data_IF_130364196194
#
_entry.id   IF_130364196194
#
_cell.length_a   1.000
_cell.length_b   1.000
_cell.length_c   1.000
_cell.angle_alpha   90.00
_cell.angle_beta   90.00
_cell.angle_gamma   90.00
#
_symmetry.space_group_name_H-M   'P 1'
#
loop_
_entity.id
_entity.type
_entity.pdbx_description
1 polymer ?
#
# COMPACT_ATOMS: atom_id res chain seq x y z
N UNK A 1 4.84 17.28 -11.03
CA UNK A 1 5.33 16.23 -10.30
C UNK A 1 4.80 16.58 -8.82
N UNK A 2 3.68 15.35 -8.88
CA UNK A 2 2.89 15.27 -7.29
C UNK A 2 4.09 14.57 -6.30
N UNK A 3 3.99 15.99 -4.88
CA UNK A 3 5.22 15.77 -4.08
C UNK A 3 4.27 13.80 -3.11
N UNK A 4 5.17 12.95 -3.92
CA UNK A 4 4.65 11.71 -2.99
C UNK A 4 5.08 11.65 -1.20
N UNK A 5 3.99 12.30 -0.91
CA UNK A 5 4.12 12.16 0.53
C UNK A 5 4.22 10.55 0.94
N UNK A 6 5.49 10.40 1.89
CA UNK A 6 5.81 9.25 2.43
C UNK A 6 4.99 9.12 3.58
N UNK A 7 3.51 7.91 3.94
CA UNK A 7 3.00 7.67 4.49
C UNK A 7 3.65 6.60 5.65
N UNK A 8 3.17 7.12 6.75
CA UNK A 8 4.56 6.40 8.28
C UNK A 8 3.57 5.14 8.72
N UNK A 9 3.93 4.52 9.28
CA UNK A 9 3.43 2.94 9.78
C UNK A 9 1.81 3.29 10.20
N UNK A 10 2.07 4.22 11.78
CA UNK A 10 1.00 4.32 12.05
C UNK A 10 -0.29 5.16 11.30
N UNK A 11 -0.20 5.88 10.08
CA UNK A 11 -0.90 6.59 9.68
C UNK A 11 -1.81 5.86 8.79
N UNK A 12 -1.15 4.75 7.93
CA UNK A 12 -1.58 3.42 7.15
C UNK A 12 -2.22 2.54 8.25
N UNK A 13 -2.08 2.73 9.48
CA UNK A 13 -2.54 1.59 10.45
C UNK A 13 -3.71 1.84 10.80
N UNK A 14 -4.18 3.25 11.11
CA UNK A 14 -5.33 4.01 11.37
C UNK A 14 -6.29 3.88 10.11
N UNK A 15 -5.85 4.32 9.26
CA UNK A 15 -6.64 4.10 8.11
C UNK A 15 -7.50 2.63 7.47
N UNK A 16 -6.54 2.45 7.92
CA UNK A 16 -6.86 0.49 7.43
C UNK A 16 -7.96 0.04 8.52
N UNK A 17 -7.55 0.32 9.79
CA UNK A 17 -8.38 0.03 10.93
C UNK A 17 -9.72 0.69 10.55
N UNK A 18 -9.74 2.07 9.83
CA UNK A 18 -10.83 2.82 10.00
C UNK A 18 -11.85 2.89 8.69
N UNK A 19 -10.72 1.62 7.86
CA UNK A 19 -11.47 1.45 6.43
C UNK A 19 -11.67 -0.28 6.45
N UNK A 20 -12.13 -0.77 7.70
CA UNK A 20 -12.45 -2.66 8.23
C UNK A 20 -11.27 -2.99 7.46
N UNK A 21 -10.17 -2.85 6.91
CA UNK A 21 -9.80 -3.44 6.38
C UNK A 21 -9.09 -4.92 6.82
N UNK A 22 -8.78 -5.63 5.76
CA UNK A 22 -8.50 -7.51 5.92
C UNK A 22 -6.97 -7.20 6.63
N UNK A 23 -6.35 -6.38 6.21
CA UNK A 23 -4.93 -6.58 6.45
C UNK A 23 -4.22 -5.46 7.49
N UNK A 24 -3.10 -5.19 7.93
CA UNK A 24 -2.36 -4.10 8.41
C UNK A 24 -1.61 -3.59 7.94
N UNK A 25 -0.07 -2.45 8.20
CA UNK A 25 0.54 -1.41 7.56
C UNK A 25 1.82 -2.37 7.05
N UNK A 26 2.32 -3.44 7.91
CA UNK A 26 3.45 -3.91 7.44
C UNK A 26 2.55 -5.06 6.34
N UNK A 27 1.80 -6.02 7.23
CA UNK A 27 1.39 -7.23 5.65
C UNK A 27 1.33 -6.20 4.24
N UNK A 28 0.35 -5.28 4.18
CA UNK A 28 -0.04 -3.96 3.54
C UNK A 28 1.22 -4.15 2.39
N UNK A 29 2.52 -3.13 3.13
CA UNK A 29 3.63 -3.30 2.76
C UNK A 29 4.29 -4.51 2.26
N UNK A 30 4.24 -5.39 2.57
CA UNK A 30 4.85 -6.38 2.49
C UNK A 30 4.03 -7.19 1.19
N UNK A 31 3.02 -7.15 0.73
CA UNK A 31 2.42 -8.04 -0.11
C UNK A 31 2.39 -6.44 -1.55
N UNK A 32 2.81 -5.70 -1.45
CA UNK A 32 2.58 -4.71 -2.37
C UNK A 32 4.19 -4.79 -2.84
N UNK A 33 5.43 -4.85 -2.03
CA UNK A 33 6.68 -5.15 -2.12
C UNK A 33 6.56 -6.55 -2.99
N UNK A 34 6.02 -7.59 -2.77
CA UNK A 34 5.80 -9.27 -3.27
C UNK A 34 5.55 -8.90 -4.46
N UNK A 35 4.50 -8.32 -4.87
CA UNK A 35 3.59 -8.18 -6.51
C UNK A 35 4.86 -7.33 -7.25
N UNK A 36 5.31 -6.36 -6.53
CA UNK A 36 6.87 -5.79 -7.32
C UNK A 36 7.67 -6.60 -8.15
N UNK A 37 8.25 -7.22 -6.73
CA UNK A 37 9.36 -8.45 -6.84
C UNK A 37 9.02 -9.59 -7.99
N UNK A 38 7.55 -9.83 -8.13
CA UNK A 38 7.07 -10.59 -8.93
C UNK A 38 6.67 -9.77 -10.67
N UNK A 39 7.33 -9.26 -10.88
CA UNK A 39 7.21 -8.38 -12.06
C UNK A 39 5.65 -7.60 -12.14
N UNK A 40 4.90 -7.30 -11.09
CA UNK A 40 3.46 -6.97 -11.46
C UNK A 40 2.57 -7.71 -11.82
N UNK A 41 2.55 -8.98 -11.46
CA UNK A 41 1.63 -9.84 -12.01
C UNK A 41 0.02 -9.49 -11.40
N UNK A 42 0.01 -8.75 -9.89
CA UNK A 42 -1.32 -8.43 -9.85
C UNK A 42 -1.97 -7.20 -10.69
N UNK A 43 -3.48 -7.41 -10.99
CA UNK A 43 -3.90 -6.18 -11.15
C UNK A 43 -4.65 -5.25 -9.87
N UNK A 44 -4.35 -4.03 -10.16
CA UNK A 44 -5.33 -2.57 -9.27
C UNK A 44 -5.93 -3.06 -8.22
N UNK A 45 -7.20 -3.51 -9.10
CA UNK A 45 -8.51 -4.27 -8.32
C UNK A 45 -8.09 -5.38 -7.63
N UNK A 46 -7.23 -6.35 -7.84
CA UNK A 46 -7.09 -7.86 -6.90
C UNK A 46 -6.24 -7.73 -5.77
N UNK A 47 -5.19 -6.70 -5.85
CA UNK A 47 -4.38 -6.43 -4.30
C UNK A 47 -5.24 -5.45 -3.63
N UNK A 48 -5.91 -4.44 -4.39
CA UNK A 48 -6.91 -3.80 -3.65
C UNK A 48 -7.83 -4.67 -2.64
N UNK A 49 -8.36 -5.60 -3.35
CA UNK A 49 -9.60 -6.90 -2.55
C UNK A 49 -8.59 -7.59 -1.81
N UNK A 50 -7.31 -7.56 -1.43
CA UNK A 50 -6.71 -8.66 -0.61
C UNK A 50 -7.04 -8.04 0.04
N UNK A 51 -5.90 -6.75 0.30
CA UNK A 51 -5.95 -6.03 1.19
C UNK A 51 -7.03 -5.29 2.28
N UNK A 52 -8.23 -5.00 1.48
CA UNK A 52 -9.32 -4.01 1.99
C UNK A 52 -10.50 -4.72 1.81
N UNK A 53 -10.25 -6.11 1.44
CA UNK A 53 -11.52 -6.92 1.86
C UNK A 53 -12.43 -7.09 0.36
N UNK A 54 -12.61 -8.08 0.11
CA UNK A 54 -14.16 -8.33 -1.54
C UNK A 54 -15.25 -7.51 -1.18
N UNK A 55 -15.31 -6.54 -2.12
CA UNK A 55 -16.04 -5.77 -2.17
C UNK A 55 -16.47 -4.48 -0.81
N UNK A 56 -15.18 -4.34 -0.29
CA UNK A 56 -14.90 -3.33 0.73
C UNK A 56 -14.73 -2.09 0.03
N UNK A 57 -14.45 -2.65 -1.07
CA UNK A 57 -13.81 -1.13 -2.04
C UNK A 57 -14.57 0.20 -2.08
N UNK A 58 -15.88 0.44 -1.71
CA UNK A 58 -16.97 1.21 -2.27
C UNK A 58 -17.47 2.16 -1.18
N UNK A 59 -16.73 1.85 -0.08
CA UNK A 59 -16.52 3.08 1.58
C UNK A 59 -15.79 4.58 0.95
N UNK A 60 -16.32 5.55 1.54
CA UNK A 60 -15.37 6.63 1.38
C UNK A 60 -13.92 6.45 2.05
N UNK A 61 -14.29 5.87 3.13
CA UNK A 61 -13.17 5.22 4.17
C UNK A 61 -11.82 4.29 3.24
N UNK A 62 -12.50 3.09 2.45
CA UNK A 62 -12.02 2.76 1.49
C UNK A 62 -11.09 3.11 0.50
N UNK A 63 -11.92 4.32 0.10
CA UNK A 63 -11.28 5.04 -1.21
C UNK A 63 -9.96 6.11 -1.05
N UNK A 64 -10.48 6.65 0.43
CA UNK A 64 -9.12 7.02 0.88
C UNK A 64 -8.15 6.38 1.35
N UNK A 65 -8.28 5.28 1.71
CA UNK A 65 -7.09 4.00 1.79
C UNK A 65 -6.50 3.25 0.43
N UNK A 66 -7.24 3.40 -0.66
CA UNK A 66 -6.74 2.69 -2.11
C UNK A 66 -5.62 3.80 -2.14
N UNK A 67 -6.12 5.14 -1.81
CA UNK A 67 -5.27 6.80 -2.29
C UNK A 67 -3.79 6.37 -1.86
N UNK A 68 -3.91 6.05 -0.44
CA UNK A 68 -2.52 5.61 0.67
C UNK A 68 -2.02 4.76 -0.38
N UNK A 69 -2.68 3.64 -0.31
CA UNK A 69 -2.09 2.11 -0.55
C UNK A 69 -0.96 2.06 -2.21
N UNK A 70 -1.84 3.05 -3.18
CA UNK A 70 -1.60 4.06 -4.21
C UNK A 70 -0.18 4.51 -4.52
N UNK A 71 -0.09 5.33 -3.26
CA UNK A 71 0.90 5.98 -2.88
C UNK A 71 2.11 5.42 -2.60
N UNK A 72 1.70 4.53 -1.67
CA UNK A 72 3.17 3.40 -0.98
C UNK A 72 3.51 2.47 -2.21
N UNK A 73 2.33 2.25 -2.86
CA UNK A 73 2.78 1.03 -3.77
C UNK A 73 4.18 2.27 -4.66
N UNK A 74 3.84 3.07 -5.11
CA UNK A 74 4.55 4.13 -6.00
C UNK A 74 6.31 4.24 -5.30
N UNK A 75 5.40 4.60 -4.40
CA UNK A 75 6.99 4.55 -3.33
C UNK A 75 8.10 3.76 -3.08
N UNK A 76 7.21 2.64 -3.08
CA UNK A 76 8.05 0.79 -3.05
C UNK A 76 8.93 0.91 -4.42
N UNK A 77 7.78 1.14 -5.43
CA UNK A 77 8.44 1.24 -6.27
C UNK A 77 9.63 1.72 -6.99
N UNK A 78 9.82 3.28 -6.17
CA UNK A 78 10.99 4.46 -6.75
C UNK A 78 11.83 4.18 -5.65
N UNK A 79 11.90 3.47 -4.43
CA UNK A 79 12.70 3.14 -3.65
C UNK A 79 13.51 1.29 -4.28
N UNK A 80 12.80 0.72 -4.79
CA UNK A 80 13.28 -0.64 -5.87
C UNK A 80 14.28 -0.39 -6.41
N UNK A 81 13.76 0.86 -7.34
CA UNK A 81 14.88 1.33 -8.60
C UNK A 81 15.71 2.55 -8.38
N UNK A 82 16.03 2.71 -6.85
CA UNK A 82 16.80 3.93 -6.50
C UNK A 82 18.35 3.16 -6.21
N UNK A 83 19.25 3.70 -7.19
CA UNK A 83 20.89 3.25 -6.66
C UNK A 83 21.65 3.11 -5.43
N UNK A 84 21.27 4.19 -4.39
CA UNK A 84 21.52 4.05 -3.07
C UNK A 84 21.06 3.50 -1.83
N UNK A 85 20.28 2.05 -2.86
CA UNK A 85 19.50 1.14 -1.52
C UNK A 85 19.08 1.81 -0.49
N UNK A 86 17.71 2.78 -0.83
CA UNK A 86 17.21 3.39 -0.15
C UNK A 86 15.78 2.74 0.88
N UNK A 87 15.67 1.57 0.17
CA UNK A 87 14.35 0.72 0.38
C UNK A 87 14.38 0.42 2.01
N UNK A 88 13.22 0.88 2.70
CA UNK A 88 12.76 0.53 4.03
C UNK A 88 12.00 -0.04 4.32
N UNK A 89 11.37 -1.37 5.60
CA UNK A 89 10.56 -1.67 5.72
C UNK A 89 9.46 -0.91 6.25
N UNK A 90 7.87 -0.92 6.27
CA UNK A 90 7.06 -0.42 7.05
C UNK A 90 7.20 -1.19 7.80
N UNK A 91 7.48 -0.95 8.98
CA UNK A 91 7.25 -1.65 10.53
C UNK A 91 7.01 -1.04 11.49
N UNK A 92 6.10 -1.40 12.62
CA UNK A 92 5.91 -0.68 14.23
C UNK A 92 7.68 -0.97 14.85
#
# INVERSE_FOLDING_TARGET
MQETSTCSYDELEERLGSATAVSGAAEAHGLLCGIICAGGKASHDTWLDHLLGEGNTLSAAAQGCSELLEGLQSEILRQFNDDSFIFALLLP
#
